data_IF_584209086251
#
_entry.id   IF_584209086251
#
_cell.length_a   1.000
_cell.length_b   1.000
_cell.length_c   1.000
_cell.angle_alpha   90.00
_cell.angle_beta   90.00
_cell.angle_gamma   90.00
#
_symmetry.space_group_name_H-M   'P 1'
#
loop_
_entity.id
_entity.type
_entity.pdbx_description
1 polymer ?
#
# COMPACT_ATOMS: atom_id res chain seq x y z
N UNK A 1 -5.17 13.93 11.80
CA UNK A 1 -6.27 12.38 11.75
C UNK A 1 -4.90 11.53 11.36
N UNK A 2 -5.07 10.59 12.65
CA UNK A 2 -3.78 9.68 12.65
C UNK A 2 -5.24 8.38 12.31
N UNK A 3 -5.14 7.81 11.34
CA UNK A 3 -5.89 6.50 10.64
C UNK A 3 -5.07 5.48 11.38
N UNK A 4 -5.53 5.18 12.23
CA UNK A 4 -4.86 3.36 12.86
C UNK A 4 -5.96 2.75 12.31
N UNK A 5 -5.00 1.53 11.70
CA UNK A 5 -5.95 1.16 10.56
C UNK A 5 -5.92 -0.59 11.52
N UNK A 6 -6.96 -0.28 12.35
CA UNK A 6 -7.47 -1.78 12.67
C UNK A 6 -6.80 -3.26 11.70
N UNK A 7 -6.06 -3.92 12.28
CA UNK A 7 -5.43 -5.05 11.47
C UNK A 7 -6.59 -6.18 11.20
N UNK A 8 -7.82 -5.99 11.71
CA UNK A 8 -8.37 -6.70 11.28
C UNK A 8 -9.24 -6.18 10.44
N UNK A 9 -9.48 -5.16 9.67
CA UNK A 9 -9.98 -4.98 8.46
C UNK A 9 -9.44 -4.85 6.97
N UNK A 10 -7.65 -5.13 7.28
CA UNK A 10 -7.24 -5.28 6.24
C UNK A 10 -6.97 -6.85 5.32
N UNK A 11 -7.17 -7.32 6.48
CA UNK A 11 -6.88 -9.02 6.55
C UNK A 11 -8.51 -9.49 5.35
N UNK A 12 -9.62 -8.75 5.87
CA UNK A 12 -10.80 -9.08 5.11
C UNK A 12 -10.88 -9.46 3.18
N UNK A 13 -10.04 -7.70 3.03
CA UNK A 13 -10.05 -7.38 1.61
C UNK A 13 -9.05 -8.31 1.03
N UNK A 14 -8.17 -8.82 1.50
CA UNK A 14 -7.16 -9.67 0.19
C UNK A 14 -7.74 -11.16 0.95
N UNK A 15 -8.68 -11.31 1.63
CA UNK A 15 -9.52 -13.06 1.17
C UNK A 15 -10.65 -12.78 0.17
N UNK A 16 -10.96 -11.72 0.13
CA UNK A 16 -12.18 -11.62 -0.76
C UNK A 16 -11.72 -11.88 -2.47
N UNK A 17 -10.51 -11.41 -2.85
CA UNK A 17 -10.13 -11.56 -4.06
C UNK A 17 -10.18 -12.78 -4.37
N UNK A 18 -9.48 -13.68 -3.63
CA UNK A 18 -9.43 -15.26 -3.42
C UNK A 18 -10.48 -16.17 -3.24
N UNK A 19 -11.71 -15.50 -2.91
CA UNK A 19 -12.69 -16.90 -3.08
C UNK A 19 -13.66 -16.74 -4.12
N UNK A 20 -13.19 -15.87 -5.23
CA UNK A 20 -14.48 -15.32 -6.17
C UNK A 20 -14.24 -16.15 -7.31
N UNK A 21 -13.24 -17.84 -7.46
CA UNK A 21 -12.98 -18.28 -8.05
C UNK A 21 -13.25 -19.76 -8.32
N UNK A 22 -13.85 -19.90 -7.13
CA UNK A 22 -14.17 -21.46 -6.78
C UNK A 22 -14.95 -22.06 -6.21
N UNK A 23 -15.71 -22.97 -6.42
CA UNK A 23 -17.02 -23.44 -5.72
C UNK A 23 -16.63 -24.04 -4.51
N UNK A 24 -17.91 -23.87 -3.46
CA UNK A 24 -18.55 -24.66 -2.21
C UNK A 24 -17.70 -25.39 -1.45
N UNK A 25 -17.63 -25.28 -0.54
CA UNK A 25 -17.25 -26.17 1.01
C UNK A 25 -15.97 -26.48 1.26
N UNK A 26 -15.53 -25.69 1.99
CA UNK A 26 -14.35 -26.10 2.63
C UNK A 26 -13.89 -24.98 3.80
N UNK A 27 -14.63 -24.88 4.49
CA UNK A 27 -14.30 -24.32 6.03
C UNK A 27 -13.24 -25.26 6.33
N UNK A 28 -11.43 -24.73 6.56
CA UNK A 28 -10.94 -25.03 7.08
C UNK A 28 -10.03 -23.88 7.33
N UNK A 29 -9.45 -24.09 8.40
CA UNK A 29 -8.63 -22.98 8.98
C UNK A 29 -7.43 -22.96 8.42
N UNK A 30 -7.23 -21.51 7.53
CA UNK A 30 -6.17 -20.80 7.31
C UNK A 30 -5.92 -19.71 8.41
N UNK A 31 -5.87 -20.03 9.54
CA UNK A 31 -4.98 -18.89 10.46
C UNK A 31 -4.01 -19.22 9.85
N UNK A 32 -3.04 -18.74 8.91
CA UNK A 32 -1.70 -18.86 8.44
C UNK A 32 -0.88 -18.33 9.21
N UNK A 33 0.08 -18.93 9.84
CA UNK A 33 0.84 -18.89 10.84
C UNK A 33 2.31 -18.10 10.50
N UNK A 34 1.61 -16.98 9.91
CA UNK A 34 3.14 -15.81 9.90
C UNK A 34 3.80 -15.88 10.94
N UNK A 35 5.01 -16.57 10.22
CA UNK A 35 6.51 -16.68 10.76
C UNK A 35 7.26 -15.32 10.22
N UNK A 36 7.95 -14.85 11.62
CA UNK A 36 9.39 -14.18 11.74
C UNK A 36 10.26 -14.58 10.80
N UNK A 37 10.51 -14.21 9.98
CA UNK A 37 12.02 -14.50 9.17
C UNK A 37 12.87 -14.40 9.58
N UNK A 38 13.85 -15.25 9.99
CA UNK A 38 15.52 -15.43 10.76
C UNK A 38 16.17 -15.49 9.40
N UNK A 39 16.15 -15.73 7.71
CA UNK A 39 17.19 -15.95 7.19
C UNK A 39 16.81 -14.64 6.18
N UNK A 40 16.41 -13.53 6.50
CA UNK A 40 15.85 -12.15 5.40
C UNK A 40 16.98 -11.52 5.95
N UNK A 41 17.45 -10.57 5.67
CA UNK A 41 17.95 -9.12 6.17
C UNK A 41 17.46 -8.11 5.51
N UNK A 42 16.43 -7.31 5.49
CA UNK A 42 16.51 -6.54 4.51
C UNK A 42 17.31 -5.36 4.02
N UNK A 43 18.22 -5.18 5.30
CA UNK A 43 19.24 -3.99 4.90
C UNK A 43 20.35 -4.03 3.37
N UNK A 44 20.39 -5.74 3.04
CA UNK A 44 20.88 -5.86 1.85
C UNK A 44 20.19 -6.01 0.52
N UNK A 45 18.70 -5.63 0.82
CA UNK A 45 17.57 -5.67 -0.24
C UNK A 45 17.35 -4.61 -0.48
N UNK A 46 17.61 -3.52 0.58
CA UNK A 46 16.80 -2.40 0.21
C UNK A 46 18.35 -0.76 0.81
N UNK A 47 18.10 -0.29 0.25
CA UNK A 47 19.15 0.73 0.60
C UNK A 47 18.47 2.38 1.09
N UNK A 48 19.11 3.03 2.12
CA UNK A 48 18.50 3.93 2.61
C UNK A 48 18.08 5.30 1.47
N UNK A 49 17.80 6.19 0.92
CA UNK A 49 17.44 7.08 -0.35
C UNK A 49 17.55 6.31 -1.37
N UNK A 50 17.30 4.78 -1.60
CA UNK A 50 16.59 3.62 -2.58
C UNK A 50 15.21 4.51 -2.73
N UNK A 51 14.79 4.86 -4.29
CA UNK A 51 13.81 5.61 -4.55
C UNK A 51 12.59 4.25 -5.53
N UNK A 52 11.84 4.89 -5.71
CA UNK A 52 10.77 4.12 -6.91
C UNK A 52 9.95 5.00 -7.33
N UNK A 53 9.91 5.27 -8.13
CA UNK A 53 8.17 5.26 -8.97
C UNK A 53 7.49 4.80 -9.73
N UNK A 54 6.21 5.54 -9.89
CA UNK A 54 4.90 4.85 -10.64
C UNK A 54 3.80 5.75 -11.03
N UNK A 55 2.82 5.60 -11.72
CA UNK A 55 2.25 6.64 -12.07
C UNK A 55 0.85 6.28 -12.42
N UNK A 56 0.05 6.93 -12.59
CA UNK A 56 -1.72 6.13 -13.00
C UNK A 56 -2.38 7.27 -13.25
N UNK A 57 -3.99 7.02 -12.91
CA UNK A 57 -5.21 8.24 -13.21
C UNK A 57 -6.39 7.74 -12.04
N UNK A 58 -6.84 8.53 -11.99
CA UNK A 58 -7.86 8.51 -11.29
C UNK A 58 -9.18 7.98 -11.45
N UNK A 59 -9.36 6.78 -11.10
CA UNK A 59 -10.88 5.94 -11.21
C UNK A 59 -11.79 6.26 -10.44
N UNK A 60 -12.84 5.86 -11.05
CA UNK A 60 -14.58 6.32 -10.38
C UNK A 60 -14.63 5.39 -9.26
N UNK A 61 -14.00 3.97 -9.00
CA UNK A 61 -13.82 3.28 -8.18
C UNK A 61 -12.66 3.44 -6.86
N UNK A 62 -11.62 5.05 -6.93
CA UNK A 62 -10.86 5.30 -6.18
C UNK A 62 -11.70 6.73 -6.01
N UNK A 63 -12.81 7.06 -6.13
CA UNK A 63 -12.98 8.75 -6.12
C UNK A 63 -13.99 8.22 -4.51
N UNK A 64 -14.66 9.59 -4.24
CA UNK A 64 -15.41 10.14 -3.36
C UNK A 64 -16.40 10.93 -3.67
N UNK A 65 -17.19 11.07 -3.97
CA UNK A 65 -18.53 12.40 -4.03
C UNK A 65 -19.07 12.52 -2.78
N UNK A 66 -18.57 13.88 -1.73
CA UNK A 66 -19.64 14.39 -1.24
C UNK A 66 -19.95 15.00 -1.13
N UNK A 67 -20.40 15.86 -2.32
CA UNK A 67 -21.42 16.83 -2.71
C UNK A 67 -22.42 16.15 -3.29
N UNK A 68 -22.42 15.14 -3.72
CA UNK A 68 -23.34 14.50 -4.33
C UNK A 68 -23.67 15.37 -5.69
N UNK A 69 -23.11 15.95 -6.06
CA UNK A 69 -23.17 16.47 -7.96
C UNK A 69 -22.44 15.89 -8.55
N UNK A 70 -22.69 15.14 -9.82
CA UNK A 70 -22.04 15.00 -10.76
C UNK A 70 -20.85 15.68 -10.99
N UNK A 71 -19.93 14.87 -11.29
CA UNK A 71 -18.35 15.63 -11.71
C UNK A 71 -17.62 16.21 -10.48
N UNK A 72 -18.12 16.12 -8.81
CA UNK A 72 -17.68 16.51 -8.17
C UNK A 72 -16.92 14.97 -7.63
N UNK A 73 -16.29 14.26 -8.23
CA UNK A 73 -15.90 12.80 -7.77
C UNK A 73 -13.99 13.62 -7.59
N UNK A 74 -13.97 13.12 -6.11
CA UNK A 74 -12.04 13.52 -5.67
C UNK A 74 -11.99 12.34 -5.30
N UNK A 75 -10.43 12.08 -5.96
CA UNK A 75 -9.47 10.97 -5.49
C UNK A 75 -9.37 10.82 -3.83
N UNK A 76 -10.13 9.56 -3.44
CA UNK A 76 -10.72 9.56 -1.79
C UNK A 76 -9.20 8.68 -1.16
N UNK A 77 -8.99 9.54 0.38
CA UNK A 77 -8.18 9.40 1.08
C UNK A 77 -7.69 7.97 1.52
N UNK A 78 -8.32 7.05 1.55
CA UNK A 78 -8.51 5.41 1.51
C UNK A 78 -7.50 5.11 0.22
N UNK A 79 -8.31 5.23 -1.17
CA UNK A 79 -7.34 4.79 -2.15
C UNK A 79 -6.53 5.25 -2.41
N UNK A 80 -6.05 6.53 -2.62
CA UNK A 80 -4.78 7.07 -2.31
C UNK A 80 -3.61 6.50 -1.33
N UNK A 81 -3.89 5.65 -0.13
CA UNK A 81 -3.32 4.98 0.69
C UNK A 81 -3.40 3.79 0.09
N UNK A 82 -4.07 2.96 -0.47
CA UNK A 82 -4.08 1.87 -1.05
C UNK A 82 -3.07 2.08 -1.85
N UNK A 83 -3.40 2.55 -3.00
CA UNK A 83 -2.66 2.64 -4.57
C UNK A 83 -0.90 2.75 -3.94
N UNK A 84 -0.61 3.88 -2.78
CA UNK A 84 0.72 4.12 -2.07
C UNK A 84 1.07 2.91 -1.64
N UNK A 85 0.61 2.09 -0.98
CA UNK A 85 1.20 0.69 -0.28
C UNK A 85 1.29 -0.47 -0.77
N UNK A 86 0.22 -0.68 -2.04
CA UNK A 86 -0.20 -1.56 -3.35
C UNK A 86 1.23 -1.48 -3.52
N UNK A 87 1.70 -0.01 -4.31
CA UNK A 87 3.16 0.12 -5.36
C UNK A 87 3.99 -0.10 -4.49
N UNK A 88 4.06 0.10 -3.19
CA UNK A 88 5.29 -0.37 -2.42
C UNK A 88 5.67 -2.18 -1.96
N UNK A 89 4.28 -2.37 -2.36
CA UNK A 89 4.40 -3.95 -1.68
C UNK A 89 4.59 -4.76 -3.32
N UNK A 90 4.59 -4.46 -4.40
CA UNK A 90 5.17 -4.43 -5.55
C UNK A 90 6.05 -4.91 -5.65
N UNK A 91 6.68 -3.56 -5.39
CA UNK A 91 8.24 -3.36 -5.03
C UNK A 91 9.11 -4.15 -4.74
N UNK A 92 9.12 -4.08 -3.38
CA UNK A 92 9.38 -4.60 -2.32
C UNK A 92 9.38 -6.24 -2.46
N UNK A 93 8.34 -7.08 -2.65
CA UNK A 93 7.73 -7.97 -2.58
C UNK A 93 8.76 -8.42 -4.06
N UNK A 94 9.47 -8.09 -5.03
CA UNK A 94 9.45 -8.51 -6.42
C UNK A 94 11.62 -8.53 -5.95
N UNK A 95 12.45 -8.06 -5.01
CA UNK A 95 13.25 -8.39 -4.51
C UNK A 95 13.31 -9.20 -2.91
N UNK A 96 12.58 -10.01 -2.53
CA UNK A 96 12.16 -11.20 -1.51
C UNK A 96 12.56 -11.83 -2.39
N UNK A 97 13.15 -13.85 -1.78
CA UNK A 97 13.19 -14.56 -2.35
C UNK A 97 11.87 -15.43 -1.87
N UNK A 98 11.85 -16.56 -2.36
CA UNK A 98 10.50 -16.83 -2.43
C UNK A 98 10.06 -17.29 -1.21
N UNK A 99 8.69 -17.84 -0.93
CA UNK A 99 7.51 -17.97 0.31
C UNK A 99 8.35 -16.44 1.59
N UNK A 100 8.45 -15.27 1.25
CA UNK A 100 8.77 -14.41 1.69
C UNK A 100 7.98 -12.83 1.11
N UNK A 101 7.42 -12.71 1.54
CA UNK A 101 6.29 -10.95 1.74
C UNK A 101 6.45 -10.28 2.52
N UNK A 102 6.22 -8.91 1.94
CA UNK A 102 6.15 -7.69 3.00
C UNK A 102 4.68 -7.28 3.80
N UNK A 103 4.72 -7.12 4.97
CA UNK A 103 2.79 -6.71 5.54
C UNK A 103 3.12 -5.35 5.97
N UNK A 104 2.13 -4.39 5.69
CA UNK A 104 2.25 -2.87 6.27
C UNK A 104 1.79 -3.07 7.33
N UNK A 105 2.99 -2.35 8.44
CA UNK A 105 2.46 -2.53 9.83
C UNK A 105 2.02 -1.07 10.63
N UNK A 106 2.28 0.27 9.34
CA UNK A 106 1.72 1.23 9.77
C UNK A 106 1.70 1.97 8.82
N UNK A 107 0.41 2.72 8.57
CA UNK A 107 0.54 4.09 7.48
C UNK A 107 0.11 5.64 7.99
N UNK A 108 0.66 6.28 7.96
CA UNK A 108 0.34 7.70 8.20
C UNK A 108 0.33 8.33 7.21
N UNK A 109 -0.64 9.24 7.21
CA UNK A 109 -1.01 9.86 5.46
C UNK A 109 -1.36 11.13 6.36
N UNK A 110 -0.94 12.33 4.82
CA UNK A 110 -1.22 13.76 4.64
C UNK A 110 -2.39 13.71 3.52
N UNK A 111 -2.90 13.79 3.19
CA UNK A 111 -4.24 14.30 1.80
C UNK A 111 -4.39 15.58 2.14
N UNK A 112 -3.30 16.64 1.45
CA UNK A 112 -3.09 17.73 1.66
C UNK A 112 -3.82 18.83 0.34
N UNK A 113 -4.39 17.72 -1.05
CA UNK A 113 -5.08 18.93 -2.38
C UNK A 113 -5.75 17.48 -2.93
N UNK A 114 -6.93 17.80 -3.28
CA UNK A 114 -7.84 17.05 -3.95
C UNK A 114 -7.52 16.84 -5.42
N UNK A 115 -7.77 15.51 -5.81
CA UNK A 115 -7.43 15.46 -7.21
C UNK A 115 -8.63 14.73 -7.69
N UNK A 116 -9.17 15.05 -8.93
CA UNK A 116 -10.05 14.65 -9.88
C UNK A 116 -10.65 13.39 -10.30
N UNK A 117 -11.30 13.15 -10.76
CA UNK A 117 -11.58 11.68 -11.19
C UNK A 117 -11.24 12.09 -13.16
N UNK A 118 -10.36 11.19 -13.33
CA UNK A 118 -9.62 10.91 -14.74
C UNK A 118 -8.20 11.46 -14.86
N UNK A 119 -7.77 12.31 -13.28
CA UNK A 119 -6.72 13.24 -13.45
C UNK A 119 -5.31 11.99 -13.09
N UNK A 120 -4.49 12.44 -13.85
CA UNK A 120 -3.18 11.80 -13.73
C UNK A 120 -2.39 11.68 -12.28
N UNK A 121 -1.73 11.09 -11.80
CA UNK A 121 -1.00 11.12 -10.56
C UNK A 121 0.55 10.49 -10.44
N UNK A 122 1.21 10.93 -9.97
CA UNK A 122 2.91 9.83 -9.93
C UNK A 122 2.72 9.64 -8.57
N UNK A 123 3.57 8.67 -7.95
CA UNK A 123 4.14 8.07 -7.24
C UNK A 123 5.15 8.31 -6.77
N UNK A 124 5.97 8.72 -5.92
CA UNK A 124 7.15 8.49 -5.65
C UNK A 124 7.76 7.82 -4.18
N UNK A 125 8.27 7.05 -4.23
CA UNK A 125 8.57 6.38 -2.52
C UNK A 125 10.32 6.61 -2.63
N UNK A 126 10.38 7.15 -1.49
CA UNK A 126 11.93 6.76 -0.89
C UNK A 126 12.09 6.45 0.27
N UNK A 127 13.46 4.89 0.13
CA UNK A 127 13.65 4.46 1.82
C UNK A 127 13.99 5.32 2.41
N UNK A 128 13.55 5.64 3.93
CA UNK A 128 14.05 6.58 5.02
C UNK A 128 14.79 6.01 6.19
N UNK A 129 14.22 4.74 6.29
CA UNK A 129 14.70 3.95 7.48
C UNK A 129 14.80 2.26 6.70
N UNK A 130 15.94 1.50 7.69
CA UNK A 130 15.63 -0.17 6.92
C UNK A 130 16.69 -0.51 8.31
N UNK A 131 16.06 -1.43 8.58
CA UNK A 131 16.79 -2.34 9.28
C UNK A 131 16.68 -4.06 8.86
N UNK A 132 17.03 -5.10 9.73
CA UNK A 132 16.80 -6.13 9.02
C UNK A 132 15.26 -6.92 8.89
N UNK A 133 14.54 -6.59 10.17
CA UNK A 133 13.02 -6.87 9.57
C UNK A 133 12.47 -5.86 9.04
N UNK A 134 12.47 -4.90 8.99
CA UNK A 134 11.80 -3.57 9.13
C UNK A 134 12.45 -2.75 8.01
N UNK A 135 11.39 -2.06 7.37
CA UNK A 135 11.54 -0.92 6.67
C UNK A 135 10.36 0.55 6.60
N UNK A 136 10.89 1.60 6.40
CA UNK A 136 10.26 2.68 6.44
C UNK A 136 10.33 3.13 4.76
N UNK A 137 8.95 4.09 4.59
CA UNK A 137 9.88 4.75 3.22
C UNK A 137 8.51 6.14 3.19
N UNK A 138 9.23 6.90 2.44
CA UNK A 138 8.58 8.12 2.24
C UNK A 138 7.42 8.12 1.18
N UNK A 139 5.92 8.48 1.45
CA UNK A 139 5.74 8.27 -0.47
C UNK A 139 5.18 9.25 -0.36
N UNK A 140 5.06 9.99 -1.82
CA UNK A 140 4.72 11.20 -2.64
C UNK A 140 3.66 10.81 -3.60
N UNK A 141 2.17 11.60 -3.18
CA UNK A 141 1.52 11.54 -4.48
C UNK A 141 1.97 12.72 -5.17
N UNK A 142 1.97 13.18 -6.48
CA UNK A 142 1.91 14.21 -7.06
C UNK A 142 1.46 14.26 -8.25
N UNK A 143 0.45 15.54 -8.58
CA UNK A 143 -0.14 15.75 -10.44
C UNK A 143 1.24 15.95 -11.30
N UNK A 144 0.65 16.28 -12.51
CA UNK A 144 1.84 16.41 -13.29
C UNK A 144 2.01 17.55 -13.48
N UNK A 145 1.82 18.66 -12.34
CA UNK A 145 2.27 19.75 -12.09
C UNK A 145 3.41 20.18 -10.66
N UNK A 146 3.73 19.00 -10.81
CA UNK A 146 4.39 18.26 -9.23
C UNK A 146 3.73 19.58 -8.12
N UNK A 147 2.08 19.60 -7.77
CA UNK A 147 1.55 19.50 -7.10
C UNK A 147 1.42 18.81 -5.83
N UNK A 148 1.63 18.81 -4.54
CA UNK A 148 1.61 17.30 -3.87
C UNK A 148 -0.18 17.37 -3.31
N UNK A 149 -0.65 16.40 -3.69
CA UNK A 149 -1.95 15.59 -3.49
C UNK A 149 -1.60 15.10 -2.33
N UNK A 150 -1.23 14.24 -1.76
CA UNK A 150 -0.83 13.38 -0.66
C UNK A 150 0.32 13.08 -0.38
N UNK A 151 1.13 13.23 1.03
CA UNK A 151 2.44 12.12 1.38
C UNK A 151 1.67 11.31 2.73
N UNK A 152 2.91 10.04 2.73
CA UNK A 152 3.00 9.22 3.42
C UNK A 152 4.17 8.63 3.91
N UNK A 153 4.07 8.50 4.75
CA UNK A 153 5.04 7.28 5.86
C UNK A 153 4.75 6.10 6.00
N UNK A 154 5.07 5.06 5.28
CA UNK A 154 4.64 3.19 5.16
C UNK A 154 5.81 2.49 5.86
N UNK A 155 5.48 2.21 6.96
CA UNK A 155 6.58 1.16 7.58
C UNK A 155 5.39 -0.44 7.23
N UNK A 156 6.94 -0.90 7.10
CA UNK A 156 6.72 -2.61 6.46
C UNK A 156 7.61 -3.33 7.40
N UNK A 157 7.25 -4.45 7.41
CA UNK A 157 8.07 -5.74 8.00
C UNK A 157 7.88 -7.05 7.16
N UNK A 158 8.82 -7.80 7.01
CA UNK A 158 8.69 -9.09 6.24
C UNK A 158 8.54 -10.19 6.81
N UNK A 159 7.37 -11.02 6.47
CA UNK A 159 6.96 -12.13 7.19
C UNK A 159 7.49 -13.49 6.36
N UNK A 160 7.51 -14.97 6.55
CA UNK A 160 7.69 -15.96 5.82
C UNK A 160 6.47 -16.59 5.67
N UNK A 161 5.79 -17.05 4.78
CA UNK A 161 4.72 -17.81 4.02
C UNK A 161 5.84 -19.51 3.79
N UNK A 162 4.52 -20.81 4.36
CA UNK A 162 4.46 -22.14 3.59
C UNK A 162 3.08 -22.46 3.09
#
# INVERSE_FOLDING_TARGET
MEVEIDHKLTIRICILLIIMLGSSNLSKHFASKWLKPDDIDLTKLLNVGESFNASGFVTLGATTNRTKKPGDEIFSTPAMIHKMNKFLIQKVNMKLPQYHAIVTNKVTCQHKAPLSLGAHYNLSASVSNVTKENAEFRVICDDDMKKVIGQAIIKIGVIRFE
#
